data_IF_528249480854
#
_entry.id   IF_528249480854
#
_cell.length_a   1.000
_cell.length_b   1.000
_cell.length_c   1.000
_cell.angle_alpha   90.00
_cell.angle_beta   90.00
_cell.angle_gamma   90.00
#
_symmetry.space_group_name_H-M   'P 1'
#
loop_
_entity.id
_entity.type
_entity.pdbx_description
1 polymer ?
#
# COMPACT_ATOMS: atom_id res chain seq x y z
N UNK A 1 -16.91 11.16 -26.71
CA UNK A 1 -16.27 11.50 -25.57
C UNK A 1 -15.43 10.23 -24.98
N UNK A 2 -16.14 9.16 -24.72
CA UNK A 2 -15.86 8.15 -24.39
C UNK A 2 -15.61 6.87 -25.43
N UNK A 3 -15.50 7.08 -26.36
CA UNK A 3 -15.20 6.13 -27.61
C UNK A 3 -14.04 5.55 -27.76
N UNK A 4 -12.68 6.47 -27.18
CA UNK A 4 -11.13 6.16 -26.82
C UNK A 4 -11.01 5.62 -25.79
N UNK A 5 -12.07 4.70 -24.78
CA UNK A 5 -11.45 4.25 -23.89
C UNK A 5 -11.59 2.18 -24.43
N UNK A 6 -10.80 2.04 -23.76
CA UNK A 6 -10.63 0.43 -23.69
C UNK A 6 -11.35 -0.28 -22.80
N UNK A 7 -12.08 -1.35 -22.29
CA UNK A 7 -12.33 -2.42 -21.71
C UNK A 7 -10.95 -2.86 -20.84
N UNK A 8 -10.97 -2.36 -20.03
CA UNK A 8 -9.89 -2.92 -18.98
C UNK A 8 -10.38 -4.50 -18.79
N UNK A 9 -9.14 -5.83 -18.32
CA UNK A 9 -9.58 -6.65 -18.01
C UNK A 9 -9.74 -7.01 -16.63
N UNK A 10 -10.50 -8.00 -16.35
CA UNK A 10 -11.15 -8.25 -15.08
C UNK A 10 -10.31 -8.12 -13.68
N UNK A 11 -10.19 -7.88 -12.98
CA UNK A 11 -9.46 -7.39 -11.97
C UNK A 11 -8.81 -8.84 -11.28
N UNK A 12 -7.71 -9.18 -11.33
CA UNK A 12 -7.08 -10.94 -11.12
C UNK A 12 -7.48 -11.27 -9.60
N UNK A 13 -6.96 -9.97 -8.87
CA UNK A 13 -7.56 -10.82 -6.92
C UNK A 13 -9.07 -10.73 -6.84
N UNK A 14 -10.15 -10.17 -7.47
CA UNK A 14 -11.09 -10.29 -7.21
C UNK A 14 -11.62 -11.23 -8.30
N UNK A 15 -11.32 -11.65 -9.42
CA UNK A 15 -11.30 -12.54 -9.60
C UNK A 15 -11.42 -14.01 -9.34
N UNK A 16 -9.97 -14.49 -8.61
CA UNK A 16 -9.51 -15.68 -8.06
C UNK A 16 -10.39 -15.31 -6.26
N UNK A 17 -10.92 -14.28 -6.07
CA UNK A 17 -11.62 -14.63 -4.63
C UNK A 17 -13.18 -14.84 -4.96
N UNK A 18 -13.66 -14.77 -6.00
CA UNK A 18 -15.28 -15.02 -6.43
C UNK A 18 -15.04 -16.64 -7.29
N UNK A 19 -14.02 -16.88 -7.70
CA UNK A 19 -13.71 -18.48 -8.05
C UNK A 19 -13.92 -19.37 -6.72
N UNK A 20 -12.92 -18.82 -5.83
CA UNK A 20 -12.73 -19.58 -4.43
C UNK A 20 -14.27 -19.52 -3.44
N UNK A 21 -14.89 -18.54 -3.78
CA UNK A 21 -16.13 -18.43 -3.60
C UNK A 21 -17.07 -19.54 -4.01
N UNK A 22 -17.37 -20.07 -5.51
CA UNK A 22 -17.99 -21.02 -6.04
C UNK A 22 -17.33 -22.53 -5.78
N UNK A 23 -16.05 -22.30 -5.50
CA UNK A 23 -15.64 -23.90 -5.13
C UNK A 23 -16.07 -24.42 -4.20
N UNK A 24 -16.73 -25.49 -4.29
CA UNK A 24 -17.21 -26.27 -3.41
C UNK A 24 -16.07 -27.48 -2.30
N UNK A 25 -15.21 -27.43 -2.46
CA UNK A 25 -13.71 -28.22 -1.67
C UNK A 25 -13.95 -27.60 -0.56
N UNK A 26 -14.27 -28.91 0.71
CA UNK A 26 -14.00 -28.58 1.92
C UNK A 26 -12.15 -28.21 2.49
N UNK A 27 -11.95 -28.65 1.50
CA UNK A 27 -10.64 -28.18 2.27
C UNK A 27 -9.79 -26.93 1.81
N UNK A 28 -10.56 -26.04 0.94
CA UNK A 28 -9.90 -24.47 -0.04
C UNK A 28 -9.31 -24.24 0.71
N UNK A 29 -8.57 -23.44 0.64
CA UNK A 29 -7.70 -22.02 1.48
C UNK A 29 -7.47 -20.98 0.74
N UNK A 30 -8.44 -19.90 1.21
CA UNK A 30 -8.71 -18.19 0.15
C UNK A 30 -6.89 -17.39 0.93
N UNK A 31 -6.11 -17.38 -0.55
CA UNK A 31 -5.26 -16.49 -0.55
C UNK A 31 -5.35 -15.43 -1.55
N UNK A 32 -6.12 -15.43 -1.87
CA UNK A 32 -6.48 -14.42 -3.20
C UNK A 32 -6.11 -13.02 -2.54
N UNK A 33 -6.15 -12.52 -0.81
CA UNK A 33 -6.51 -10.90 -0.85
C UNK A 33 -5.39 -11.52 1.15
N UNK A 34 -4.55 -9.77 1.37
CA UNK A 34 -3.73 -10.22 2.04
C UNK A 34 -4.27 -9.39 3.28
N UNK A 35 -5.20 -10.65 3.95
CA UNK A 35 -5.94 -10.24 5.38
C UNK A 35 -5.72 -11.06 6.31
N UNK A 36 -5.63 -10.66 7.16
CA UNK A 36 -5.98 -11.53 8.61
C UNK A 36 -6.68 -12.37 8.74
N UNK A 37 -6.72 -13.86 8.83
CA UNK A 37 -7.86 -14.37 9.10
C UNK A 37 -7.53 -15.14 10.36
N UNK A 38 -8.12 -15.32 11.13
CA UNK A 38 -8.45 -16.56 12.12
C UNK A 38 -8.21 -17.84 11.99
N UNK A 39 -8.81 -19.07 12.63
CA UNK A 39 -8.67 -20.34 12.81
C UNK A 39 -10.04 -20.94 12.00
N UNK A 40 -11.25 -19.67 11.82
CA UNK A 40 -12.36 -20.22 11.87
C UNK A 40 -12.43 -19.13 10.31
N UNK A 41 -11.31 -18.32 9.93
CA UNK A 41 -11.47 -18.31 8.49
C UNK A 41 -12.38 -16.76 8.53
N UNK A 42 -12.18 -15.86 9.54
CA UNK A 42 -12.80 -15.02 9.71
C UNK A 42 -11.97 -13.41 9.85
N UNK A 43 -12.08 -12.31 9.41
CA UNK A 43 -11.26 -11.34 9.70
C UNK A 43 -11.80 -10.71 10.69
N UNK A 44 -11.35 -10.64 12.01
CA UNK A 44 -12.09 -10.12 13.50
C UNK A 44 -11.85 -8.27 13.43
N UNK A 45 -12.75 -8.22 13.96
CA UNK A 45 -11.95 -6.19 13.91
C UNK A 45 -11.31 -6.30 15.43
N UNK A 46 -10.02 -5.77 15.61
CA UNK A 46 -9.32 -5.81 16.89
C UNK A 46 -10.18 -5.06 18.11
N UNK A 47 -10.02 -5.46 19.16
CA UNK A 47 -10.79 -4.96 20.10
C UNK A 47 -10.89 -3.12 20.50
N UNK A 48 -9.35 -2.74 20.05
CA UNK A 48 -8.32 -1.27 20.15
C UNK A 48 -9.22 -0.49 19.03
N UNK A 49 -9.44 -1.26 18.23
CA UNK A 49 -10.31 -0.24 16.92
C UNK A 49 -11.89 -0.19 17.00
N UNK A 50 -12.60 -1.44 17.92
CA UNK A 50 -13.70 -0.73 18.45
C UNK A 50 -13.99 -0.09 19.30
N UNK A 51 -12.94 0.31 20.29
CA UNK A 51 -12.68 1.23 21.44
C UNK A 51 -12.76 2.13 21.05
N UNK A 52 -11.78 2.24 19.90
CA UNK A 52 -11.40 4.20 19.37
C UNK A 52 -12.54 4.61 18.26
N UNK A 53 -13.20 3.66 17.52
CA UNK A 53 -14.71 3.80 16.96
C UNK A 53 -15.81 4.84 17.76
N UNK A 54 -15.71 3.91 19.03
CA UNK A 54 -16.94 4.40 20.12
C UNK A 54 -16.28 5.27 20.89
N UNK A 55 -15.18 6.12 21.42
CA UNK A 55 -14.42 6.97 21.78
C UNK A 55 -15.14 7.71 21.00
N UNK A 56 -14.41 7.79 19.44
CA UNK A 56 -14.79 8.98 18.60
C UNK A 56 -16.03 8.96 17.92
N UNK A 57 -17.36 8.47 17.85
CA UNK A 57 -18.64 8.89 18.41
C UNK A 57 -19.08 9.27 19.37
N UNK A 58 -18.53 9.59 20.47
CA UNK A 58 -19.16 9.93 21.78
C UNK A 58 -18.44 11.66 21.78
N UNK A 59 -16.98 11.85 21.24
CA UNK A 59 -16.56 13.02 21.08
C UNK A 59 -16.51 13.85 19.82
N UNK A 60 -16.61 13.25 18.58
CA UNK A 60 -17.36 13.80 17.34
C UNK A 60 -18.04 14.56 17.33
N UNK A 61 -17.85 16.06 16.91
CA UNK A 61 -19.47 17.05 17.36
C UNK A 61 -19.34 17.38 15.70
N UNK A 62 -18.58 16.93 15.03
CA UNK A 62 -18.29 17.97 13.77
C UNK A 62 -17.54 16.56 12.46
N UNK A 63 -18.03 17.11 11.36
CA UNK A 63 -17.91 16.42 9.91
C UNK A 63 -16.72 17.32 8.91
N UNK A 64 -16.58 18.50 9.68
CA UNK A 64 -16.04 19.54 8.55
C UNK A 64 -15.13 19.15 7.96
N UNK A 65 -14.46 19.95 6.83
CA UNK A 65 -13.18 19.63 6.14
C UNK A 65 -11.92 19.44 7.26
N UNK A 66 -11.23 18.88 6.84
CA UNK A 66 -9.65 19.02 7.64
C UNK A 66 -8.27 20.02 6.80
N UNK A 67 -7.44 20.29 7.31
CA UNK A 67 -6.08 20.80 6.50
C UNK A 67 -6.11 19.66 5.46
N UNK A 68 -5.19 21.05 4.42
CA UNK A 68 -5.06 19.42 3.43
C UNK A 68 -3.93 18.42 3.48
N UNK A 69 -3.05 18.73 4.92
CA UNK A 69 -2.37 17.43 5.31
C UNK A 69 -2.94 16.44 6.34
N UNK A 70 -4.24 16.62 6.23
CA UNK A 70 -5.16 15.94 6.95
C UNK A 70 -5.27 16.08 8.54
N UNK A 71 -5.46 15.13 9.27
CA UNK A 71 -5.88 15.19 10.83
C UNK A 71 -4.48 15.29 11.26
N UNK A 72 -4.12 16.44 12.01
CA UNK A 72 -2.62 16.74 12.81
C UNK A 72 -2.08 15.51 13.63
N UNK A 73 -3.20 15.51 14.62
CA UNK A 73 -3.06 14.35 15.77
C UNK A 73 -2.80 12.97 14.87
N UNK A 74 -3.56 12.48 14.18
CA UNK A 74 -3.47 11.77 13.37
C UNK A 74 -1.65 11.67 12.71
N UNK A 75 -1.38 12.27 12.29
CA UNK A 75 0.23 12.58 11.57
C UNK A 75 1.21 12.05 12.62
N UNK A 76 1.35 12.63 13.95
CA UNK A 76 1.86 12.95 14.77
C UNK A 76 1.86 11.70 15.52
N UNK A 77 0.90 10.99 15.53
CA UNK A 77 0.43 9.20 16.16
C UNK A 77 1.11 8.61 14.88
N UNK A 78 1.05 8.16 13.87
CA UNK A 78 1.33 7.83 12.94
C UNK A 78 3.42 7.56 12.23
N UNK A 79 3.87 9.00 12.84
CA UNK A 79 4.81 9.29 13.13
C UNK A 79 5.61 8.72 14.15
N UNK A 80 5.09 8.95 15.25
CA UNK A 80 5.55 7.93 16.45
C UNK A 80 6.05 6.74 16.68
N UNK A 81 4.62 5.79 15.85
CA UNK A 81 4.20 4.45 15.69
C UNK A 81 5.22 4.05 14.68
N UNK A 82 5.53 4.52 13.67
CA UNK A 82 6.38 3.89 11.97
C UNK A 82 7.90 3.89 12.57
N UNK A 83 8.42 5.54 13.51
CA UNK A 83 9.40 5.48 13.46
C UNK A 83 10.14 5.24 15.13
N UNK A 84 9.05 5.17 15.91
CA UNK A 84 9.41 4.47 16.81
C UNK A 84 10.10 5.74 17.73
N UNK A 85 11.68 5.21 18.64
CA UNK A 85 12.49 6.01 18.82
C UNK A 85 13.01 6.78 18.50
N UNK A 86 13.31 6.77 16.90
CA UNK A 86 13.84 7.16 15.78
C UNK A 86 12.99 8.85 15.89
N UNK A 87 12.02 8.67 16.07
CA UNK A 87 10.99 9.84 16.03
C UNK A 87 11.08 11.56 16.21
N UNK A 88 12.30 11.64 17.26
CA UNK A 88 12.58 12.89 17.96
C UNK A 88 13.73 12.99 17.09
N UNK A 89 14.49 12.48 17.04
CA UNK A 89 15.96 13.27 16.26
C UNK A 89 15.60 12.95 14.97
N UNK A 90 14.28 12.60 14.17
CA UNK A 90 14.32 12.66 12.88
C UNK A 90 13.02 14.01 12.23
N UNK A 91 12.63 14.22 13.63
CA UNK A 91 11.07 15.14 13.48
C UNK A 91 11.68 17.11 12.50
N UNK A 92 12.95 17.54 12.46
CA UNK A 92 13.09 18.23 11.40
C UNK A 92 12.98 17.76 9.85
N UNK A 93 12.84 16.13 9.87
CA UNK A 93 13.18 15.60 8.90
C UNK A 93 12.30 15.25 8.25
N UNK A 94 11.06 14.97 8.73
CA UNK A 94 10.26 14.25 8.55
C UNK A 94 8.87 15.35 8.01
N UNK A 95 7.99 14.75 6.82
CA UNK A 95 6.58 16.14 6.81
C UNK A 95 5.80 14.47 7.11
N UNK A 96 4.26 14.59 7.43
CA UNK A 96 3.51 13.81 7.00
C UNK A 96 2.07 14.22 6.98
N UNK A 97 1.66 13.53 5.92
CA UNK A 97 0.47 13.57 4.79
C UNK A 97 -0.21 12.40 5.51
N UNK A 98 -1.89 12.48 5.89
CA UNK A 98 -2.74 11.59 5.82
C UNK A 98 -3.54 11.72 4.44
N UNK A 99 -3.51 10.30 3.97
CA UNK A 99 -4.33 10.10 2.60
C UNK A 99 -4.95 9.36 2.43
N UNK A 100 -5.91 9.13 1.46
CA UNK A 100 -7.13 7.68 1.59
C UNK A 100 -6.51 6.41 1.25
N UNK A 101 -6.05 6.13 2.14
CA UNK A 101 -5.14 4.92 2.00
C UNK A 101 -4.13 4.00 1.62
N UNK A 102 -3.58 3.44 1.32
CA UNK A 102 -1.97 3.07 0.85
C UNK A 102 -2.00 2.97 -0.69
N UNK A 103 -2.79 3.34 -1.66
CA UNK A 103 -3.08 3.83 -3.19
C UNK A 103 -2.87 5.34 -3.08
N UNK A 104 -3.55 6.37 -1.94
CA UNK A 104 -3.64 7.37 -1.98
C UNK A 104 -1.84 7.82 -1.72
N UNK A 105 -1.58 7.10 -0.23
CA UNK A 105 -0.14 7.53 -0.20
C UNK A 105 0.90 7.29 -0.95
N UNK A 106 0.46 6.22 -2.30
CA UNK A 106 1.77 5.95 -3.40
C UNK A 106 1.73 6.62 -4.59
N UNK A 107 0.24 7.53 -4.73
CA UNK A 107 -0.44 8.23 -5.80
C UNK A 107 0.72 9.65 -5.39
N UNK A 108 0.11 10.47 -4.47
CA UNK A 108 0.79 11.27 -3.58
C UNK A 108 2.38 11.37 -3.43
N UNK A 109 3.05 10.37 -2.98
CA UNK A 109 4.05 10.51 -3.46
C UNK A 109 4.79 10.12 -4.54
N UNK A 110 4.56 9.44 -5.72
CA UNK A 110 4.90 9.62 -6.86
C UNK A 110 4.83 10.87 -7.33
N UNK A 111 3.67 11.59 -7.60
CA UNK A 111 3.53 13.13 -7.73
C UNK A 111 4.64 13.76 -7.24
N UNK A 112 4.83 13.69 -5.89
CA UNK A 112 6.09 14.31 -5.06
C UNK A 112 7.14 14.39 -5.64
N UNK A 113 7.66 13.14 -5.77
CA UNK A 113 8.95 12.71 -6.44
C UNK A 113 8.70 13.22 -7.99
N UNK A 114 7.92 12.80 -8.64
CA UNK A 114 7.34 14.04 -10.01
C UNK A 114 8.15 15.34 -10.44
N UNK A 115 7.13 15.75 -9.54
CA UNK A 115 7.58 17.38 -9.18
C UNK A 115 9.10 17.85 -8.78
N UNK A 116 9.60 17.31 -7.83
CA UNK A 116 11.12 17.10 -7.44
C UNK A 116 11.73 16.59 -9.15
N UNK A 117 11.74 15.75 -9.66
CA UNK A 117 12.85 15.18 -10.33
C UNK A 117 11.65 14.66 -11.30
N UNK A 118 11.15 14.60 -12.47
CA UNK A 118 10.22 14.48 -13.73
C UNK A 118 11.46 13.23 -14.20
N UNK A 119 12.55 13.25 -14.31
CA UNK A 119 13.58 11.69 -14.78
C UNK A 119 13.82 10.56 -13.67
N UNK A 120 13.34 10.78 -12.76
CA UNK A 120 13.29 9.90 -11.52
C UNK A 120 12.81 8.59 -12.11
N UNK A 121 13.46 7.54 -11.41
CA UNK A 121 12.94 6.04 -11.64
C UNK A 121 12.48 5.52 -10.15
N UNK A 122 11.59 4.57 -10.39
CA UNK A 122 10.86 3.49 -9.24
C UNK A 122 10.98 2.57 -9.56
N UNK A 123 11.94 1.87 -8.11
CA UNK A 123 12.71 0.28 -8.59
C UNK A 123 11.49 -0.38 -7.53
N UNK A 124 10.85 -1.19 -8.03
CA UNK A 124 9.84 -1.99 -7.45
C UNK A 124 10.70 -4.01 -7.66
N UNK A 125 9.92 -4.70 -6.91
CA UNK A 125 10.56 -5.87 -6.66
C UNK A 125 9.68 -6.70 -8.23
N UNK A 126 10.52 -7.82 -8.27
CA UNK A 126 10.24 -8.74 -8.90
C UNK A 126 9.50 -9.95 -8.80
N UNK A 127 8.29 -10.58 -8.42
CA UNK A 127 6.97 -10.13 -8.42
C UNK A 127 7.04 -8.89 -7.70
N UNK A 128 5.87 -7.98 -8.06
CA UNK A 128 5.40 -6.86 -7.06
C UNK A 128 4.13 -6.55 -6.82
N UNK A 129 3.48 -6.07 -6.23
CA UNK A 129 2.47 -5.78 -6.02
C UNK A 129 1.45 -4.73 -7.33
N UNK A 130 0.37 -5.83 -8.30
CA UNK A 130 -0.19 -5.08 -9.29
C UNK A 130 -0.35 -3.73 -9.33
N UNK A 131 -0.59 -3.13 -8.71
CA UNK A 131 -1.43 -1.66 -8.25
C UNK A 131 -0.02 -0.33 -8.10
N UNK A 132 1.29 -0.59 -8.13
CA UNK A 132 2.15 -0.29 -8.26
C UNK A 132 2.33 0.39 -10.11
N UNK A 133 2.05 -0.27 -10.24
CA UNK A 133 2.17 0.19 -11.77
C UNK A 133 1.26 1.24 -12.49
N UNK A 134 -0.12 0.84 -11.63
CA UNK A 134 -1.16 2.33 -12.40
C UNK A 134 -1.45 3.53 -11.90
N UNK A 135 -0.30 3.21 -10.39
CA UNK A 135 -0.11 4.09 -9.15
C UNK A 135 0.90 5.23 -9.42
N UNK A 136 2.23 4.29 -10.00
CA UNK A 136 3.47 5.29 -9.79
C UNK A 136 3.43 5.60 -11.49
N UNK A 137 3.57 5.06 -12.80
CA UNK A 137 3.32 5.02 -13.61
C UNK A 137 2.49 5.77 -14.18
N UNK A 138 1.39 5.91 -13.86
CA UNK A 138 0.26 7.26 -14.37
C UNK A 138 0.33 8.77 -14.26
N UNK A 139 1.53 8.99 -12.71
CA UNK A 139 2.18 9.97 -12.41
C UNK A 139 3.19 10.48 -13.64
N UNK A 140 3.78 9.70 -14.65
CA UNK A 140 4.55 9.55 -15.53
C UNK A 140 5.91 9.64 -15.03
N UNK A 141 6.34 8.21 -14.25
CA UNK A 141 7.53 7.87 -13.37
C UNK A 141 7.43 6.72 -14.18
N UNK A 142 8.99 6.82 -14.20
CA UNK A 142 9.46 5.30 -14.71
C UNK A 142 9.58 4.14 -13.64
N UNK A 143 8.96 2.82 -13.91
CA UNK A 143 9.44 2.03 -12.82
C UNK A 143 10.10 1.26 -13.59
N UNK A 144 11.28 0.76 -12.73
CA UNK A 144 12.24 -0.82 -13.06
C UNK A 144 11.87 -1.60 -11.90
N UNK A 145 11.98 -2.85 -12.46
CA UNK A 145 11.88 -4.07 -11.61
C UNK A 145 13.31 -4.64 -11.31
N UNK A 146 13.48 -4.76 -9.92
CA UNK A 146 14.77 -6.01 -9.43
C UNK A 146 14.15 -7.61 -9.18
N UNK A 147 15.36 -7.67 -9.47
CA UNK A 147 14.98 -9.48 -9.33
C UNK A 147 14.65 -9.88 -7.30
N UNK A 148 13.69 -10.30 -7.16
CA UNK A 148 13.33 -10.27 -5.46
C UNK A 148 12.59 -11.85 -5.06
N UNK A 149 12.62 -12.51 -5.97
CA UNK A 149 11.87 -13.87 -5.96
C UNK A 149 12.01 -15.15 -6.87
N UNK A 150 13.03 -16.02 -6.59
CA UNK A 150 13.46 -17.17 -7.58
C UNK A 150 12.29 -18.50 -7.46
N UNK A 151 11.13 -18.38 -8.52
CA UNK A 151 10.74 -19.63 -8.37
C UNK A 151 11.34 -21.04 -8.25
N UNK A 152 12.32 -21.21 -9.16
CA UNK A 152 13.13 -22.96 -8.59
C UNK A 152 13.53 -22.84 -7.11
N UNK A 153 13.92 -22.10 -6.61
CA UNK A 153 13.70 -21.88 -4.71
C UNK A 153 12.89 -21.86 -4.33
N UNK A 154 12.04 -21.11 -4.76
CA UNK A 154 10.78 -20.62 -3.82
C UNK A 154 11.39 -19.74 -2.37
N UNK A 155 12.50 -19.22 -3.13
CA UNK A 155 13.04 -18.16 -2.10
C UNK A 155 13.48 -17.46 -2.57
N UNK A 156 14.00 -15.80 -1.34
CA UNK A 156 14.43 -14.31 -1.66
C UNK A 156 15.64 -14.68 -2.63
N UNK A 157 15.39 -14.22 -4.11
CA UNK A 157 17.33 -14.04 -4.90
C UNK A 157 18.04 -12.91 -4.32
N UNK A 158 17.86 -13.20 -2.69
CA UNK A 158 18.92 -11.82 -2.37
C UNK A 158 19.81 -11.07 -2.78
N UNK A 159 20.97 -12.40 -3.40
CA UNK A 159 22.29 -11.81 -3.69
C UNK A 159 21.83 -10.85 -5.12
N UNK A 160 21.24 -11.68 -6.43
CA UNK A 160 20.77 -11.02 -7.09
C UNK A 160 20.07 -9.18 -6.94
N UNK A 161 19.56 -9.24 -5.88
CA UNK A 161 18.40 -7.94 -5.36
C UNK A 161 19.43 -7.02 -4.89
N UNK A 162 20.66 -7.64 -4.06
CA UNK A 162 21.34 -6.58 -3.50
C UNK A 162 22.43 -6.03 -4.60
N UNK A 163 23.00 -6.91 -5.55
CA UNK A 163 23.74 -6.52 -6.56
C UNK A 163 23.06 -5.53 -7.33
N UNK A 164 21.93 -5.56 -7.76
CA UNK A 164 21.24 -4.63 -8.49
C UNK A 164 21.20 -3.66 -7.80
N UNK A 165 20.49 -3.54 -6.90
CA UNK A 165 20.30 -2.25 -6.10
C UNK A 165 21.66 -1.33 -5.87
N UNK A 166 22.61 -2.25 -5.20
CA UNK A 166 24.15 -1.04 -4.83
C UNK A 166 24.22 -0.45 -6.20
N UNK A 167 23.90 -0.96 -7.03
CA UNK A 167 24.30 -0.20 -9.01
C UNK A 167 23.39 0.85 -9.17
N UNK A 168 22.51 0.79 -8.15
CA UNK A 168 21.82 2.13 -8.01
C UNK A 168 22.22 3.66 -8.20
N UNK A 169 22.42 4.74 -8.59
CA UNK A 169 22.73 6.34 -8.55
C UNK A 169 22.17 6.80 -7.44
#
# INVERSE_FOLDING_TARGET
MFGNLETLPADPILGVTAAFRRDTAPDKVDLGVGVYRDDLGNTPVPSSIREAERELLAVQTSKTYVGPAGNVEFNERIVALALGSLAAGLKERTATIQTVGGCGALRIGAELIRASDPRAVVHVSDPTWANHEPLVGSSGLTLQRYPYYDPATRQVAFEPMMEQLERLP
#
